data_IF_021792801175
#
_entry.id   IF_021792801175
#
_cell.length_a   1.000
_cell.length_b   1.000
_cell.length_c   1.000
_cell.angle_alpha   90.00
_cell.angle_beta   90.00
_cell.angle_gamma   90.00
#
_symmetry.space_group_name_H-M   'P 1'
#
loop_
_entity.id
_entity.type
_entity.pdbx_description
1 polymer ?
#
# COMPACT_ATOMS: atom_id res chain seq x y z
N UNK A 1 21.87 -61.27 -23.88
CA UNK A 1 21.26 -61.02 -22.62
C UNK A 1 21.56 -59.25 -21.88
N UNK A 2 21.62 -58.56 -23.13
CA UNK A 2 20.83 -57.69 -22.67
C UNK A 2 20.07 -57.60 -21.29
N UNK A 3 20.81 -55.97 -20.31
CA UNK A 3 20.36 -55.28 -19.32
C UNK A 3 21.31 -53.82 -19.23
N UNK A 4 21.10 -52.97 -20.36
CA UNK A 4 21.50 -51.55 -20.68
C UNK A 4 20.28 -50.70 -20.53
N UNK A 5 20.10 -50.15 -19.56
CA UNK A 5 19.00 -49.30 -18.93
C UNK A 5 18.90 -47.72 -19.68
N UNK A 6 18.59 -47.66 -20.74
CA UNK A 6 17.23 -46.19 -21.00
C UNK A 6 17.42 -45.18 -19.83
N UNK A 7 17.47 -44.01 -19.63
CA UNK A 7 17.20 -42.55 -20.59
C UNK A 7 17.47 -41.58 -20.60
N UNK A 8 17.61 -40.50 -21.36
CA UNK A 8 17.38 -39.40 -21.55
C UNK A 8 17.26 -38.19 -20.36
N UNK A 9 18.58 -37.46 -20.17
CA UNK A 9 17.95 -36.33 -21.02
C UNK A 9 16.88 -35.46 -20.79
N UNK A 10 16.79 -34.64 -19.47
CA UNK A 10 16.12 -33.45 -20.04
C UNK A 10 16.52 -32.57 -18.68
N UNK A 11 17.17 -30.99 -19.35
CA UNK A 11 17.49 -30.10 -18.89
C UNK A 11 16.41 -29.40 -19.30
N UNK A 12 15.48 -28.73 -18.06
CA UNK A 12 14.45 -27.98 -18.17
C UNK A 12 15.17 -26.57 -17.47
N UNK A 13 15.80 -25.89 -17.98
CA UNK A 13 15.83 -24.40 -17.99
C UNK A 13 14.75 -24.01 -17.42
N UNK A 14 14.96 -23.74 -15.97
CA UNK A 14 13.76 -22.68 -15.04
C UNK A 14 14.06 -21.56 -15.43
N UNK A 15 14.09 -20.74 -16.56
CA UNK A 15 14.35 -19.52 -16.62
C UNK A 15 13.11 -18.93 -16.29
N UNK A 16 13.50 -18.33 -14.77
CA UNK A 16 12.44 -17.42 -14.35
C UNK A 16 12.37 -16.34 -15.23
N UNK A 17 11.17 -16.11 -15.81
CA UNK A 17 10.24 -15.00 -16.93
C UNK A 17 10.42 -14.43 -15.72
N UNK A 18 11.11 -13.05 -16.09
CA UNK A 18 11.24 -11.54 -15.32
C UNK A 18 9.86 -11.66 -16.25
N UNK A 19 8.63 -11.46 -15.39
CA UNK A 19 7.33 -10.95 -16.03
C UNK A 19 7.49 -9.71 -15.10
N UNK A 20 8.27 -8.72 -15.74
CA UNK A 20 8.43 -7.23 -16.07
C UNK A 20 6.92 -7.39 -17.03
N UNK A 21 5.83 -6.60 -16.39
CA UNK A 21 4.90 -5.66 -16.97
C UNK A 21 4.15 -5.17 -15.36
N UNK A 22 4.65 -3.79 -15.09
CA UNK A 22 3.74 -3.40 -13.83
C UNK A 22 3.20 -2.21 -14.23
N UNK A 23 2.29 -2.50 -15.54
CA UNK A 23 1.71 -1.51 -16.33
C UNK A 23 -0.11 -1.69 -16.65
N UNK A 24 -0.50 -2.27 -15.13
CA UNK A 24 -1.92 -2.61 -15.39
C UNK A 24 -2.14 -2.07 -13.74
N UNK A 25 -1.96 -1.67 -13.20
CA UNK A 25 -2.15 -0.89 -11.18
C UNK A 25 -4.31 -0.83 -11.78
N UNK A 26 -4.79 -1.74 -11.98
CA UNK A 26 -5.86 -1.54 -11.34
C UNK A 26 -5.69 -1.37 -9.80
N UNK A 27 -5.79 -0.34 -9.77
CA UNK A 27 -5.32 0.93 -8.37
C UNK A 27 -6.61 0.21 -7.40
N UNK A 28 -6.57 -0.93 -6.67
CA UNK A 28 -7.25 -1.93 -6.18
C UNK A 28 -7.56 -0.72 -4.62
N UNK A 29 -7.03 0.37 -4.06
CA UNK A 29 -7.24 1.13 -3.26
C UNK A 29 -7.75 1.96 -3.45
N UNK A 30 -8.53 2.08 -4.80
CA UNK A 30 -9.78 3.33 -5.09
C UNK A 30 -10.80 3.02 -4.19
N UNK A 31 -11.68 4.40 -3.55
CA UNK A 31 -12.48 4.06 -2.81
C UNK A 31 -11.87 4.81 -1.41
N UNK A 32 -12.96 5.16 -0.83
CA UNK A 32 -13.09 6.12 0.75
C UNK A 32 -13.17 4.99 1.63
N UNK A 33 -12.16 5.21 2.51
CA UNK A 33 -12.03 4.88 3.72
C UNK A 33 -12.25 5.11 4.97
N UNK A 34 -12.38 4.71 5.98
CA UNK A 34 -13.01 5.30 7.37
C UNK A 34 -11.80 4.29 8.25
N UNK A 35 -11.53 5.13 8.64
CA UNK A 35 -10.49 4.27 10.49
C UNK A 35 -11.61 4.16 11.08
N UNK A 36 -11.44 2.75 11.44
CA UNK A 36 -12.37 1.91 12.41
C UNK A 36 -11.06 1.60 13.78
N UNK A 37 -9.82 1.58 13.43
CA UNK A 37 -9.04 1.48 14.90
C UNK A 37 -7.85 2.39 14.59
N UNK A 38 -7.14 3.06 15.88
CA UNK A 38 -7.92 3.11 17.45
C UNK A 38 -9.03 3.85 17.49
N UNK A 39 -9.33 5.08 16.58
CA UNK A 39 -10.57 5.47 17.25
C UNK A 39 -11.82 6.17 15.36
N UNK A 40 -12.43 5.26 15.80
CA UNK A 40 -13.80 4.99 14.45
C UNK A 40 -14.14 6.01 13.96
N UNK A 41 -14.01 6.49 12.76
CA UNK A 41 -14.78 7.41 11.90
C UNK A 41 -14.15 8.91 12.19
N UNK A 42 -12.33 8.76 12.84
CA UNK A 42 -11.90 10.57 12.67
C UNK A 42 -11.23 10.66 11.77
N UNK A 43 -10.47 9.82 10.97
CA UNK A 43 -10.04 10.08 9.91
C UNK A 43 -10.57 8.96 8.64
N UNK A 44 -10.64 9.78 7.25
CA UNK A 44 -10.93 9.06 6.18
C UNK A 44 -9.51 9.37 5.24
N UNK A 45 -9.92 8.18 4.50
CA UNK A 45 -8.48 8.49 3.11
C UNK A 45 -9.66 8.21 1.76
N UNK A 46 -9.48 8.85 1.13
CA UNK A 46 -9.90 8.61 -0.37
C UNK A 46 -8.83 8.69 -1.07
N UNK A 47 -9.03 7.33 -1.74
CA UNK A 47 -7.73 7.16 -2.88
C UNK A 47 -8.23 7.07 -4.21
N UNK A 48 -7.76 8.97 -5.07
CA UNK A 48 -8.35 8.34 -6.80
C UNK A 48 -7.50 8.15 -7.46
N UNK A 49 -8.12 7.74 -9.06
CA UNK A 49 -7.51 7.84 -9.98
C UNK A 49 -6.28 8.60 -10.35
N UNK A 50 -5.04 8.05 -10.68
CA UNK A 50 -3.53 9.07 -10.84
C UNK A 50 -2.76 9.00 -9.39
N UNK A 51 -2.88 8.22 -8.70
CA UNK A 51 -2.19 7.75 -6.66
C UNK A 51 -2.53 9.07 -6.40
N UNK A 52 -3.90 9.69 -6.40
CA UNK A 52 -4.16 10.76 -5.04
C UNK A 52 -4.24 9.99 -4.12
N UNK A 53 -4.13 10.53 -3.14
CA UNK A 53 -5.02 10.33 -1.85
C UNK A 53 -5.16 11.60 -1.00
N UNK A 54 -6.44 11.47 -0.73
CA UNK A 54 -7.25 12.57 0.10
C UNK A 54 -7.71 12.27 1.37
N UNK A 55 -6.97 12.69 2.66
CA UNK A 55 -7.12 12.97 4.02
C UNK A 55 -7.67 13.96 4.47
N UNK A 56 -9.32 13.61 5.13
CA UNK A 56 -10.13 14.52 5.90
C UNK A 56 -10.09 13.73 7.08
N UNK A 57 -10.76 14.52 7.93
CA UNK A 57 -11.26 14.30 9.27
C UNK A 57 -12.78 14.65 8.98
N UNK A 58 -13.74 13.75 9.42
CA UNK A 58 -15.05 14.43 9.15
C UNK A 58 -15.69 15.19 10.31
N UNK A 59 -16.61 15.84 9.92
CA UNK A 59 -17.13 17.20 10.48
C UNK A 59 -16.31 18.56 10.32
N UNK A 60 -15.00 18.65 9.94
CA UNK A 60 -14.12 19.14 9.32
C UNK A 60 -13.95 19.17 7.96
N UNK A 61 -13.68 20.92 7.53
CA UNK A 61 -13.53 21.32 5.97
C UNK A 61 -12.09 21.42 5.37
N UNK A 62 -10.93 21.11 6.52
CA UNK A 62 -9.96 20.74 5.94
C UNK A 62 -9.25 19.32 5.18
N UNK A 63 -8.68 19.34 4.44
CA UNK A 63 -8.43 18.68 3.81
C UNK A 63 -6.90 18.28 3.38
N UNK A 64 -6.30 17.14 3.34
CA UNK A 64 -5.06 17.74 2.56
C UNK A 64 -4.67 16.73 1.46
N UNK A 65 -3.97 16.85 0.50
CA UNK A 65 -3.93 15.75 -0.58
C UNK A 65 -2.37 15.46 -0.98
N UNK A 66 -2.45 14.21 -1.22
CA UNK A 66 -0.70 13.41 -1.73
C UNK A 66 -1.03 12.67 -2.73
N UNK A 67 0.41 12.99 -3.35
CA UNK A 67 0.51 11.77 -4.83
C UNK A 67 0.88 10.70 -3.59
N UNK A 68 0.55 9.66 -4.03
CA UNK A 68 0.92 8.39 -3.01
C UNK A 68 1.82 7.14 -4.16
N UNK A 69 3.10 6.67 -3.22
CA UNK A 69 3.57 6.12 -4.13
C UNK A 69 3.53 4.21 -2.92
N UNK A 70 3.32 3.16 -3.93
CA UNK A 70 3.13 1.84 -3.07
C UNK A 70 4.77 1.32 -3.47
N UNK A 71 5.47 1.08 -2.48
CA UNK A 71 6.96 0.30 -2.08
C UNK A 71 6.76 -0.77 -0.97
N UNK A 72 6.69 -1.85 -1.43
CA UNK A 72 6.90 -3.16 -0.57
C UNK A 72 5.82 -3.09 0.57
N UNK A 73 6.06 -3.11 1.43
CA UNK A 73 5.17 -2.64 2.90
C UNK A 73 5.18 -0.99 3.03
N UNK A 74 5.54 -0.38 2.45
CA UNK A 74 5.88 1.17 2.49
C UNK A 74 4.65 2.35 1.61
N UNK A 75 3.77 2.79 2.44
CA UNK A 75 3.57 3.77 1.36
C UNK A 75 4.00 5.54 1.46
N UNK A 76 4.51 5.81 0.34
CA UNK A 76 5.12 7.11 0.73
C UNK A 76 4.09 8.45 0.17
N UNK A 77 3.69 9.48 1.03
CA UNK A 77 2.98 10.45 0.88
C UNK A 77 3.55 11.69 0.50
N UNK A 78 3.29 12.16 -0.48
CA UNK A 78 4.08 13.38 -0.62
C UNK A 78 2.77 14.48 -0.70
N UNK A 79 2.77 15.51 -0.31
CA UNK A 79 1.81 16.61 0.04
C UNK A 79 1.72 17.60 -1.30
N UNK A 80 0.49 17.72 -2.25
CA UNK A 80 0.82 18.35 -3.40
C UNK A 80 0.79 19.83 -3.21
N UNK A 81 0.17 20.35 -2.13
CA UNK A 81 0.58 21.76 -1.91
C UNK A 81 1.99 22.66 -0.90
N UNK A 82 2.92 21.82 -0.61
CA UNK A 82 3.84 22.06 -0.28
C UNK A 82 4.86 20.69 -0.09
N UNK A 83 5.12 21.40 -1.58
CA UNK A 83 6.96 19.73 -1.68
C UNK A 83 7.84 20.01 -1.34
N UNK A 84 8.08 20.38 0.52
CA UNK A 84 9.47 20.08 0.78
C UNK A 84 9.45 18.76 1.70
N UNK A 85 8.05 17.85 2.55
CA UNK A 85 8.56 16.32 3.06
C UNK A 85 7.19 15.81 2.37
N UNK A 86 7.77 14.46 2.28
CA UNK A 86 7.34 13.86 2.14
C UNK A 86 7.48 12.72 3.39
N UNK A 87 6.08 11.58 3.37
CA UNK A 87 6.26 10.61 4.63
C UNK A 87 6.28 9.30 3.99
N UNK A 88 6.87 8.64 4.92
CA UNK A 88 7.33 7.25 4.16
C UNK A 88 6.60 6.53 5.52
N UNK A 89 5.64 5.94 5.55
CA UNK A 89 5.06 4.82 6.24
C UNK A 89 4.90 3.54 6.03
N UNK A 90 4.21 2.59 6.92
CA UNK A 90 4.41 1.67 6.99
C UNK A 90 3.11 0.93 6.32
N UNK A 91 3.01 0.70 5.47
CA UNK A 91 1.55 0.05 4.66
C UNK A 91 1.21 -1.66 4.65
N UNK A 92 -0.07 -2.17 5.02
CA UNK A 92 -0.54 -3.21 5.01
C UNK A 92 -1.66 -3.58 4.30
N UNK A 93 -1.67 -4.08 3.30
CA UNK A 93 -3.62 -4.40 2.57
C UNK A 93 -3.42 -5.69 3.16
N UNK A 94 -4.77 -5.75 3.71
CA UNK A 94 -4.80 -6.99 4.46
C UNK A 94 -5.72 -7.27 3.36
N UNK A 95 -7.04 -6.75 3.05
CA UNK A 95 -8.05 -7.17 1.41
C UNK A 95 -8.35 -6.17 1.07
N UNK A 96 -8.94 -6.30 -0.09
CA UNK A 96 -9.85 -5.33 -1.48
C UNK A 96 -10.40 -4.12 -0.63
N UNK A 97 -10.88 -4.15 0.73
CA UNK A 97 -11.47 -3.34 1.85
C UNK A 97 -11.02 -2.59 3.09
N UNK A 98 -10.01 -3.53 3.38
CA UNK A 98 -9.13 -3.21 4.69
C UNK A 98 -7.25 -2.97 4.50
N UNK A 99 -6.96 -2.16 5.07
CA UNK A 99 -6.22 -2.00 5.17
C UNK A 99 -5.26 -1.59 6.83
N UNK A 100 -3.99 -1.62 6.70
CA UNK A 100 -3.49 -1.30 8.06
C UNK A 100 -2.32 -0.19 7.85
N UNK A 101 -2.34 1.03 8.33
CA UNK A 101 -0.91 2.52 7.80
C UNK A 101 -0.50 2.52 9.12
N UNK A 102 0.67 3.19 9.27
CA UNK A 102 1.57 3.74 10.31
C UNK A 102 0.76 4.82 10.60
N UNK A 103 0.78 5.35 12.18
CA UNK A 103 -0.33 6.21 12.47
C UNK A 103 0.06 7.42 11.65
N UNK A 104 -0.83 8.27 11.20
CA UNK A 104 -0.79 9.44 10.38
C UNK A 104 -0.56 10.72 10.66
N UNK A 105 -1.03 10.51 12.56
CA UNK A 105 -1.11 11.50 13.48
C UNK A 105 0.77 11.92 14.02
N UNK A 106 1.01 13.41 14.68
CA UNK A 106 2.58 13.68 15.10
C UNK A 106 2.94 12.18 15.97
N UNK A 107 4.11 11.79 15.21
CA UNK A 107 4.80 10.88 15.90
C UNK A 107 6.08 11.44 17.49
N UNK A 108 5.94 10.45 18.34
CA UNK A 108 6.55 10.90 19.02
C UNK A 108 7.68 9.70 19.32
N UNK A 109 8.55 10.45 19.69
CA UNK A 109 10.30 9.33 19.36
C UNK A 109 10.69 8.32 20.23
N UNK A 110 9.69 9.00 21.43
CA UNK A 110 9.65 7.58 22.41
C UNK A 110 8.90 6.39 22.84
N UNK A 111 7.79 6.83 21.82
CA UNK A 111 6.60 5.99 21.60
C UNK A 111 6.55 4.96 20.58
N UNK A 112 6.16 3.92 21.03
CA UNK A 112 6.17 2.30 19.74
C UNK A 112 5.61 2.99 18.72
N UNK A 113 6.04 2.37 17.44
CA UNK A 113 5.29 2.51 16.70
C UNK A 113 3.59 2.25 16.40
N UNK A 114 2.92 2.78 16.18
CA UNK A 114 1.02 2.04 16.11
C UNK A 114 1.10 2.42 15.07
N UNK A 115 -0.29 1.95 14.66
CA UNK A 115 -1.01 1.63 13.25
C UNK A 115 -2.69 1.77 13.47
N UNK A 116 -2.90 2.27 12.55
CA UNK A 116 -4.15 2.65 12.12
C UNK A 116 -5.29 1.97 11.05
N UNK A 117 -6.22 1.55 11.48
CA UNK A 117 -6.98 0.50 10.68
C UNK A 117 -7.99 1.12 9.86
N UNK A 118 -8.26 0.87 8.37
CA UNK A 118 -9.13 1.73 7.74
C UNK A 118 -10.06 0.42 7.08
N UNK A 119 -11.40 0.91 6.55
CA UNK A 119 -12.29 0.06 6.38
C UNK A 119 -12.99 0.30 5.18
N UNK A 120 -13.62 0.14 3.92
CA UNK A 120 -14.54 0.84 3.04
C UNK A 120 -15.81 0.95 3.62
#
# INVERSE_FOLDING_TARGET
MKNLKLICLLILLGVYASCSNDDDDNDILIGTYTETSPVNGRTQLRFELGKIVIKSEPGHVSQTKFFYELKDNTIKLTPISNSMYSSELEFYIIDESKFEIQNLHAHIPEAPTSYMTFEK
#
